data_IF_505883163935
#
_entry.id   IF_505883163935
#
_cell.length_a   1.000
_cell.length_b   1.000
_cell.length_c   1.000
_cell.angle_alpha   90.00
_cell.angle_beta   90.00
_cell.angle_gamma   90.00
#
_symmetry.space_group_name_H-M   'P 1'
#
loop_
_entity.id
_entity.type
_entity.pdbx_description
1 polymer ?
#
# COMPACT_ATOMS: atom_id res chain seq x y z
N UNK A 1 53.21 -29.60 49.11
CA UNK A 1 52.67 -29.49 48.03
C UNK A 1 51.41 -30.31 47.38
N UNK A 2 50.79 -31.27 47.76
CA UNK A 2 49.56 -31.49 47.81
C UNK A 2 48.12 -31.01 47.66
N UNK A 3 48.16 -29.94 49.71
CA UNK A 3 46.80 -29.66 50.05
C UNK A 3 46.59 -28.40 49.24
N UNK A 4 47.39 -27.64 48.19
CA UNK A 4 46.85 -26.57 47.53
C UNK A 4 46.17 -27.00 46.73
N UNK A 5 46.25 -28.08 45.61
CA UNK A 5 46.23 -28.16 45.02
C UNK A 5 44.53 -28.99 45.23
N UNK A 6 44.27 -29.13 45.88
CA UNK A 6 42.83 -29.90 46.75
C UNK A 6 41.78 -28.50 46.38
N UNK A 7 42.33 -27.54 47.01
CA UNK A 7 41.35 -26.75 47.19
C UNK A 7 41.15 -25.43 46.25
N UNK A 8 42.23 -25.52 45.29
CA UNK A 8 42.00 -24.83 44.07
C UNK A 8 41.63 -25.47 43.05
N UNK A 9 41.17 -27.33 43.44
CA UNK A 9 40.18 -27.85 42.35
C UNK A 9 38.54 -28.06 42.80
N UNK A 10 38.57 -27.60 44.67
CA UNK A 10 36.93 -27.76 45.03
C UNK A 10 36.52 -25.63 44.52
N UNK A 11 37.51 -24.92 44.63
CA UNK A 11 37.17 -24.08 43.86
C UNK A 11 36.98 -23.59 42.70
N UNK A 12 37.09 -24.73 41.60
CA UNK A 12 37.22 -24.14 40.26
C UNK A 12 35.89 -25.34 40.45
N UNK A 13 35.34 -26.16 40.45
CA UNK A 13 34.03 -27.10 40.91
C UNK A 13 32.86 -25.93 41.46
N UNK A 14 33.01 -24.86 42.86
CA UNK A 14 31.57 -24.25 43.18
C UNK A 14 32.05 -23.03 41.66
N UNK A 15 32.43 -22.61 41.21
CA UNK A 15 32.61 -21.80 40.29
C UNK A 15 31.44 -22.00 38.87
N UNK A 16 31.92 -23.08 38.51
CA UNK A 16 31.19 -23.92 37.18
C UNK A 16 29.52 -24.43 38.01
N UNK A 17 29.54 -24.59 39.19
CA UNK A 17 28.45 -25.00 39.83
C UNK A 17 27.47 -24.01 39.53
N UNK A 18 27.69 -22.89 40.07
CA UNK A 18 26.92 -21.40 40.17
C UNK A 18 26.30 -21.28 38.69
N UNK A 19 27.18 -21.25 37.46
CA UNK A 19 27.32 -20.95 36.09
C UNK A 19 25.95 -21.90 35.73
N UNK A 20 25.48 -23.01 35.68
CA UNK A 20 24.86 -23.97 35.53
C UNK A 20 23.79 -23.42 36.01
N UNK A 21 23.20 -23.16 37.61
CA UNK A 21 21.94 -22.64 37.88
C UNK A 21 21.24 -21.42 36.74
N UNK A 22 22.30 -20.99 36.78
CA UNK A 22 22.09 -19.18 35.90
C UNK A 22 21.62 -19.62 34.68
N UNK A 23 22.05 -20.75 33.82
CA UNK A 23 21.79 -20.94 32.55
C UNK A 23 20.93 -21.68 32.75
N UNK A 24 20.45 -22.75 33.72
CA UNK A 24 19.30 -23.27 33.70
C UNK A 24 17.85 -22.58 33.39
N UNK A 25 17.84 -21.52 34.48
CA UNK A 25 16.89 -20.36 34.73
C UNK A 25 16.99 -19.52 33.73
N UNK A 26 18.01 -18.82 33.10
CA UNK A 26 17.84 -18.44 32.03
C UNK A 26 17.36 -19.03 30.66
N UNK A 27 17.26 -20.61 30.50
CA UNK A 27 16.99 -21.17 29.40
C UNK A 27 15.41 -21.45 29.80
N UNK A 28 14.48 -20.75 30.72
CA UNK A 28 13.19 -21.12 30.40
C UNK A 28 12.43 -20.00 30.68
N UNK A 29 13.16 -18.87 30.73
CA UNK A 29 12.70 -17.18 29.86
C UNK A 29 12.43 -17.47 28.64
N UNK A 30 10.87 -17.32 28.28
CA UNK A 30 10.26 -17.43 26.83
C UNK A 30 10.82 -16.31 25.93
N UNK A 31 10.75 -16.55 24.94
CA UNK A 31 11.88 -15.60 24.16
C UNK A 31 11.25 -13.97 24.16
N UNK A 32 9.83 -13.94 24.24
CA UNK A 32 9.08 -12.67 23.83
C UNK A 32 8.69 -11.76 25.84
N UNK A 33 9.18 -13.10 26.65
CA UNK A 33 9.37 -12.41 28.02
C UNK A 33 10.14 -11.35 28.56
N UNK A 34 9.90 -10.13 28.38
CA UNK A 34 10.33 -8.74 28.86
C UNK A 34 10.76 -8.85 30.22
N UNK A 35 9.91 -8.94 30.81
CA UNK A 35 9.49 -9.09 32.52
C UNK A 35 10.92 -10.04 33.42
N UNK A 36 10.73 -11.31 32.34
CA UNK A 36 11.38 -12.65 32.73
C UNK A 36 13.02 -12.24 32.97
N UNK A 37 13.58 -11.86 31.27
CA UNK A 37 14.65 -11.55 31.10
C UNK A 37 14.57 -10.25 32.15
N UNK A 38 14.35 -9.09 32.60
CA UNK A 38 14.48 -8.32 33.20
C UNK A 38 14.67 -8.68 34.93
N UNK A 39 13.78 -9.02 35.38
CA UNK A 39 13.70 -10.29 36.80
C UNK A 39 15.25 -10.76 36.95
N UNK A 40 15.68 -11.71 35.73
CA UNK A 40 17.13 -12.42 35.66
C UNK A 40 18.45 -11.60 35.57
N UNK A 41 18.19 -10.58 34.76
CA UNK A 41 19.22 -9.07 35.16
C UNK A 41 19.13 -8.84 36.70
N UNK A 42 17.79 -9.06 37.25
CA UNK A 42 18.04 -7.93 38.17
C UNK A 42 18.73 -9.23 39.54
N UNK A 43 18.25 -10.25 39.04
CA UNK A 43 18.65 -11.47 40.21
C UNK A 43 20.13 -11.72 39.80
N UNK A 44 20.77 -12.29 38.81
CA UNK A 44 22.11 -12.34 38.73
C UNK A 44 23.11 -11.05 37.64
N UNK A 45 23.29 -10.04 38.29
CA UNK A 45 23.92 -9.20 37.27
C UNK A 45 24.90 -9.46 36.48
N UNK A 46 25.78 -10.39 37.48
CA UNK A 46 27.19 -10.97 36.81
C UNK A 46 27.10 -12.21 36.39
N UNK A 47 25.88 -12.31 35.70
CA UNK A 47 25.78 -13.64 34.67
C UNK A 47 26.21 -13.40 33.60
N UNK A 48 26.93 -14.40 32.77
CA UNK A 48 27.10 -14.27 31.33
C UNK A 48 26.16 -13.96 30.18
N UNK A 49 24.74 -14.70 30.91
CA UNK A 49 23.51 -14.04 29.94
C UNK A 49 22.91 -12.69 30.00
N UNK A 50 23.69 -12.15 30.91
CA UNK A 50 23.18 -10.82 31.14
C UNK A 50 23.26 -9.94 29.28
N UNK A 51 23.92 -9.94 28.64
CA UNK A 51 24.52 -9.12 27.42
C UNK A 51 23.50 -9.67 26.64
N UNK A 52 23.06 -10.62 26.07
CA UNK A 52 22.20 -11.57 25.80
C UNK A 52 20.65 -11.37 26.12
N UNK A 53 20.18 -11.70 27.14
CA UNK A 53 19.26 -11.09 28.18
C UNK A 53 18.75 -9.78 27.55
N UNK A 54 19.87 -8.60 27.87
CA UNK A 54 19.45 -7.05 27.54
C UNK A 54 19.09 -7.11 26.00
N UNK A 55 19.92 -7.62 24.82
CA UNK A 55 19.21 -7.69 23.65
C UNK A 55 17.97 -8.27 23.29
N UNK A 56 17.74 -9.61 23.79
CA UNK A 56 16.55 -9.96 24.10
C UNK A 56 15.15 -9.04 23.96
N UNK A 57 15.66 -8.27 25.31
CA UNK A 57 14.44 -7.13 25.72
C UNK A 57 14.88 -6.26 24.77
N UNK A 58 15.39 -6.13 24.33
CA UNK A 58 15.28 -4.84 23.29
C UNK A 58 14.76 -5.24 21.59
N UNK A 59 15.22 -6.39 21.49
CA UNK A 59 14.30 -7.26 20.33
C UNK A 59 12.87 -7.19 20.62
N UNK A 60 12.19 -7.72 22.04
CA UNK A 60 11.10 -8.05 21.81
C UNK A 60 10.86 -6.93 22.38
N UNK A 61 11.07 -6.02 22.76
CA UNK A 61 10.03 -4.58 22.90
C UNK A 61 10.22 -3.80 21.22
N UNK A 62 10.69 -4.05 20.34
CA UNK A 62 10.93 -3.41 18.71
C UNK A 62 9.59 -4.41 18.20
N UNK A 63 9.86 -5.49 18.64
CA UNK A 63 8.73 -6.67 17.88
C UNK A 63 7.09 -5.73 18.43
N UNK A 64 7.18 -5.69 19.30
CA UNK A 64 5.99 -5.25 20.46
C UNK A 64 5.79 -4.13 19.63
N UNK A 65 6.67 -2.86 19.51
CA UNK A 65 6.37 -1.51 19.27
C UNK A 65 6.28 -2.00 17.80
N UNK A 66 5.98 -2.73 16.75
CA UNK A 66 6.06 -2.91 15.40
C UNK A 66 4.56 -3.61 15.22
N UNK A 67 4.80 -4.46 15.97
CA UNK A 67 3.10 -5.33 16.11
C UNK A 67 1.72 -3.88 16.27
N UNK A 68 2.17 -3.38 17.51
CA UNK A 68 1.17 -2.47 18.15
C UNK A 68 0.99 -0.95 16.71
N UNK A 69 1.89 -0.89 15.98
CA UNK A 69 1.87 -0.47 14.80
C UNK A 69 1.35 -0.76 13.86
N UNK A 70 1.40 -1.73 13.35
CA UNK A 70 0.19 -2.87 12.96
C UNK A 70 -1.31 -2.70 13.28
N UNK A 71 -1.30 -2.78 14.48
CA UNK A 71 -2.95 -2.51 14.49
C UNK A 71 -3.44 -1.56 14.95
N UNK A 72 -2.74 -0.50 15.09
CA UNK A 72 -3.00 0.37 14.98
C UNK A 72 -3.75 0.76 13.59
N UNK A 73 -2.84 0.95 12.56
CA UNK A 73 -2.88 1.00 10.94
C UNK A 73 -4.03 0.36 10.55
N UNK A 74 -4.01 -1.14 11.22
CA UNK A 74 -5.38 -2.15 10.94
C UNK A 74 -6.33 -0.94 11.21
N UNK A 75 -7.02 -1.03 12.63
CA UNK A 75 -8.10 -0.55 12.99
C UNK A 75 -8.49 0.93 12.31
N UNK A 76 -7.05 1.89 12.01
CA UNK A 76 -7.47 2.82 11.60
C UNK A 76 -7.69 2.44 9.81
N UNK A 77 -7.22 1.61 9.14
CA UNK A 77 -8.06 0.87 7.52
C UNK A 77 -9.26 1.01 8.07
N UNK A 78 -9.99 -0.07 8.52
CA UNK A 78 -11.59 -0.55 8.86
C UNK A 78 -12.22 0.62 9.51
N UNK A 79 -12.04 1.78 10.11
CA UNK A 79 -12.46 2.52 10.56
C UNK A 79 -13.05 3.07 9.04
N UNK A 80 -11.72 3.91 8.44
CA UNK A 80 -11.95 4.09 7.09
C UNK A 80 -12.72 3.03 5.86
N UNK A 81 -12.72 1.66 5.81
CA UNK A 81 -13.64 1.39 5.28
C UNK A 81 -15.25 1.29 5.55
N UNK A 82 -15.03 1.29 7.06
CA UNK A 82 -16.78 1.82 7.34
C UNK A 82 -17.52 3.18 7.04
N UNK A 83 -16.23 4.26 7.16
CA UNK A 83 -17.15 5.27 6.69
C UNK A 83 -17.43 5.32 5.47
N UNK A 84 -16.17 5.07 4.46
CA UNK A 84 -16.13 5.43 2.65
C UNK A 84 -16.75 3.92 2.53
N UNK A 85 -17.26 3.32 2.73
CA UNK A 85 -17.69 1.60 1.94
C UNK A 85 -18.57 2.23 1.11
N UNK A 86 -19.68 2.87 1.14
CA UNK A 86 -20.48 3.16 0.25
C UNK A 86 -20.35 4.43 -0.32
N UNK A 87 -19.30 5.52 -0.34
CA UNK A 87 -19.04 6.81 -0.74
C UNK A 87 -18.42 6.75 -2.05
N UNK A 88 -19.32 7.37 -3.04
CA UNK A 88 -19.26 7.51 -4.71
C UNK A 88 -19.18 8.36 -5.12
N UNK A 89 -18.46 9.17 -6.02
CA UNK A 89 -19.14 10.36 -6.52
C UNK A 89 -20.00 10.18 -7.60
N UNK A 90 -20.25 11.68 -7.87
CA UNK A 90 -21.12 11.73 -9.04
C UNK A 90 -20.70 11.43 -10.54
N UNK A 91 -20.97 10.29 -11.35
CA UNK A 91 -20.35 10.13 -12.58
C UNK A 91 -20.28 11.09 -13.61
N UNK A 92 -19.41 11.30 -14.07
CA UNK A 92 -18.50 12.01 -15.13
C UNK A 92 -17.83 13.13 -14.17
N UNK A 93 -17.29 13.35 -13.05
CA UNK A 93 -16.88 14.21 -11.99
C UNK A 93 -15.08 13.87 -12.20
N UNK A 94 -14.71 15.27 -12.09
CA UNK A 94 -13.51 15.03 -12.39
C UNK A 94 -12.52 15.56 -10.82
N UNK A 95 -12.68 14.31 -10.19
CA UNK A 95 -11.69 14.54 -9.03
C UNK A 95 -10.42 15.32 -8.57
N UNK A 96 -9.41 15.03 -9.89
CA UNK A 96 -7.99 15.33 -9.75
C UNK A 96 -8.00 16.70 -10.63
N UNK A 97 -8.98 17.84 -10.79
CA UNK A 97 -9.01 18.76 -11.53
C UNK A 97 -7.65 20.22 -11.14
N UNK A 98 -7.39 19.92 -9.39
CA UNK A 98 -6.58 20.58 -8.85
C UNK A 98 -5.25 20.27 -9.29
N UNK A 99 -4.68 18.89 -9.91
CA UNK A 99 -4.04 19.26 -10.25
C UNK A 99 -3.33 18.58 -11.85
N UNK A 100 -4.87 18.39 -12.06
CA UNK A 100 -4.49 18.19 -13.55
C UNK A 100 -5.08 19.08 -14.67
N UNK A 101 -5.66 19.66 -14.12
CA UNK A 101 -6.99 21.07 -14.76
C UNK A 101 -8.20 20.30 -15.26
N UNK A 102 -9.02 20.71 -15.48
CA UNK A 102 -10.81 20.62 -16.05
C UNK A 102 -10.40 20.08 -17.50
N UNK A 103 -11.44 18.92 -18.04
CA UNK A 103 -11.16 18.71 -19.49
C UNK A 103 -11.90 20.09 -20.16
N UNK A 104 -11.62 19.97 -21.22
CA UNK A 104 -12.15 20.95 -22.35
C UNK A 104 -13.77 20.01 -22.95
N UNK A 105 -14.55 21.56 -22.45
CA UNK A 105 -15.58 20.81 -23.08
C UNK A 105 -15.81 21.70 -25.00
N UNK A 106 -15.96 20.34 -25.54
CA UNK A 106 -16.38 20.73 -27.01
C UNK A 106 -17.29 20.81 -27.79
N UNK A 107 -17.79 21.70 -28.16
CA UNK A 107 -19.26 21.86 -28.63
C UNK A 107 -19.34 21.08 -30.28
N UNK A 108 -20.87 20.93 -30.78
CA UNK A 108 -20.84 19.83 -31.97
C UNK A 108 -20.09 20.63 -33.01
N UNK A 109 -19.64 22.05 -33.34
CA UNK A 109 -18.81 22.57 -34.49
C UNK A 109 -17.48 22.43 -34.20
N UNK A 110 -17.11 21.98 -33.15
CA UNK A 110 -15.43 21.98 -32.75
C UNK A 110 -15.23 20.19 -33.12
N UNK A 111 -14.41 20.26 -34.27
CA UNK A 111 -13.54 18.95 -34.35
C UNK A 111 -12.79 18.40 -33.19
N UNK A 112 -13.39 16.91 -32.96
CA UNK A 112 -12.68 16.62 -31.32
C UNK A 112 -12.49 15.55 -31.57
N UNK A 113 -12.19 14.49 -30.40
CA UNK A 113 -12.12 13.40 -30.48
C UNK A 113 -12.32 12.57 -29.09
N UNK A 114 -13.20 11.27 -28.97
CA UNK A 114 -13.65 10.75 -27.44
C UNK A 114 -13.09 9.64 -26.98
N UNK A 115 -12.80 9.79 -25.64
CA UNK A 115 -12.73 8.51 -25.08
C UNK A 115 -14.34 8.09 -24.23
N UNK A 116 -14.80 6.97 -24.73
CA UNK A 116 -16.47 6.71 -23.96
C UNK A 116 -15.46 5.58 -23.05
N UNK A 117 -15.68 5.80 -21.88
CA UNK A 117 -15.24 4.83 -20.76
C UNK A 117 -16.79 4.00 -19.97
N UNK A 118 -17.08 2.77 -19.77
CA UNK A 118 -18.13 2.16 -19.51
C UNK A 118 -17.35 1.40 -18.30
N UNK A 119 -17.79 1.74 -16.88
CA UNK A 119 -17.30 0.86 -15.50
C UNK A 119 -17.81 -0.49 -15.91
N UNK A 120 -17.24 -1.19 -14.87
CA UNK A 120 -18.11 -2.43 -14.49
C UNK A 120 -19.15 -2.31 -13.54
N UNK A 121 -20.01 -3.40 -13.19
CA UNK A 121 -21.51 -3.24 -12.52
C UNK A 121 -20.83 -3.23 -11.01
N UNK A 122 -19.21 -3.41 -10.41
CA UNK A 122 -19.11 -3.56 -9.59
C UNK A 122 -18.08 -2.84 -8.54
N UNK A 123 -17.50 -1.91 -9.78
CA UNK A 123 -16.49 -1.41 -9.11
C UNK A 123 -16.62 0.25 -10.26
N UNK A 124 -16.54 1.19 -9.37
CA UNK A 124 -16.14 2.54 -9.68
C UNK A 124 -14.89 2.82 -10.72
N UNK A 125 -14.52 3.46 -11.49
CA UNK A 125 -13.14 3.93 -12.33
C UNK A 125 -12.73 5.02 -12.27
N UNK A 126 -11.52 5.17 -11.96
CA UNK A 126 -11.33 6.55 -12.55
C UNK A 126 -10.06 6.25 -14.12
N UNK A 127 -10.93 7.17 -15.30
CA UNK A 127 -10.09 6.75 -16.49
C UNK A 127 -9.67 8.40 -16.95
N UNK A 128 -8.05 7.95 -16.75
CA UNK A 128 -7.36 9.72 -17.24
C UNK A 128 -6.31 8.98 -18.35
N UNK A 129 -6.52 10.13 -19.14
CA UNK A 129 -5.72 10.02 -20.57
C UNK A 129 -4.72 10.79 -20.29
N UNK A 130 -3.54 10.50 -21.21
CA UNK A 130 -2.26 11.34 -20.98
C UNK A 130 -1.79 11.42 -22.21
N UNK A 131 -1.41 12.19 -22.84
CA UNK A 131 -0.51 12.42 -23.89
C UNK A 131 0.51 11.83 -23.87
N UNK A 132 0.85 11.12 -25.27
CA UNK A 132 1.91 9.85 -24.71
C UNK A 132 3.09 10.87 -25.98
N UNK A 133 3.39 11.97 -25.42
CA UNK A 133 4.86 12.34 -25.69
C UNK A 133 5.63 12.67 -24.38
N UNK A 134 6.71 13.32 -24.44
CA UNK A 134 7.71 13.57 -23.66
C UNK A 134 7.22 13.96 -22.11
N UNK A 135 6.10 14.53 -22.00
CA UNK A 135 6.01 15.42 -21.07
C UNK A 135 4.62 14.28 -19.99
N UNK A 136 4.26 13.56 -20.86
CA UNK A 136 3.49 12.65 -20.61
C UNK A 136 1.93 13.25 -19.37
N UNK A 137 1.99 14.79 -19.81
CA UNK A 137 0.83 15.34 -19.30
C UNK A 137 -0.60 14.87 -19.45
N UNK A 138 -1.77 15.05 -18.53
CA UNK A 138 -2.81 14.73 -18.21
C UNK A 138 -3.75 15.68 -19.51
N UNK A 139 -4.47 14.47 -20.49
CA UNK A 139 -5.45 15.41 -21.58
C UNK A 139 -6.45 15.66 -20.95
N UNK A 140 -7.29 14.58 -19.86
CA UNK A 140 -8.06 14.54 -19.26
C UNK A 140 -8.54 13.27 -18.67
N UNK A 141 -9.40 13.53 -17.06
CA UNK A 141 -9.93 12.78 -16.39
C UNK A 141 -11.50 12.86 -16.30
N UNK A 142 -11.92 11.65 -15.83
CA UNK A 142 -13.38 11.10 -15.11
C UNK A 142 -13.55 10.02 -14.64
N UNK A 143 -14.46 10.28 -13.26
CA UNK A 143 -14.77 9.26 -12.64
C UNK A 143 -16.19 8.29 -13.30
N UNK A 144 -16.06 6.98 -13.38
CA UNK A 144 -17.29 6.40 -14.01
C UNK A 144 -17.74 5.71 -12.88
N UNK A 145 -18.99 6.13 -12.35
CA UNK A 145 -19.88 4.87 -11.35
C UNK A 145 -19.71 3.89 -11.91
N UNK A 146 -19.95 3.07 -11.15
CA UNK A 146 -20.26 1.54 -11.10
C UNK A 146 -21.50 1.14 -12.14
N UNK A 147 -21.59 0.48 -13.11
CA UNK A 147 -21.89 0.18 -14.30
C UNK A 147 -22.71 1.30 -15.26
N UNK A 148 -21.96 2.60 -15.17
CA UNK A 148 -22.11 3.57 -16.06
C UNK A 148 -21.39 3.91 -17.03
N UNK A 149 -21.35 5.18 -17.58
CA UNK A 149 -20.42 5.86 -18.39
C UNK A 149 -20.60 7.07 -18.85
N UNK A 150 -18.82 7.84 -18.82
CA UNK A 150 -18.77 8.75 -18.56
C UNK A 150 -17.75 8.90 -20.62
N UNK A 151 -17.93 10.32 -20.91
CA UNK A 151 -16.71 11.01 -21.84
C UNK A 151 -15.71 11.21 -21.22
N UNK A 152 -14.71 11.47 -22.23
CA UNK A 152 -13.42 12.14 -22.23
C UNK A 152 -13.36 12.98 -23.72
N UNK A 153 -13.38 14.02 -23.78
CA UNK A 153 -13.43 14.96 -25.04
C UNK A 153 -11.61 15.33 -25.20
N UNK A 154 -11.31 15.02 -26.26
CA UNK A 154 -9.98 15.16 -26.80
C UNK A 154 -9.36 16.04 -27.95
N UNK A 155 -8.47 16.74 -28.04
CA UNK A 155 -8.02 17.62 -29.19
C UNK A 155 -7.52 16.37 -30.10
N UNK A 156 -8.11 16.46 -31.12
CA UNK A 156 -7.79 15.82 -32.69
C UNK A 156 -6.11 15.83 -32.92
N UNK A 157 -5.69 14.99 -33.62
CA UNK A 157 -3.98 14.90 -33.74
C UNK A 157 -3.30 14.87 -32.92
N UNK A 158 -3.30 14.17 -31.76
CA UNK A 158 -2.24 13.75 -31.25
C UNK A 158 -2.56 11.51 -30.49
N UNK A 159 -1.30 11.19 -30.39
CA UNK A 159 -1.09 10.02 -29.50
C UNK A 159 -1.98 9.87 -27.74
N UNK A 160 -2.73 9.23 -28.15
CA UNK A 160 -2.73 8.72 -25.84
C UNK A 160 -2.73 7.53 -25.50
N UNK A 161 -2.88 7.65 -24.57
CA UNK A 161 -2.37 6.48 -23.55
C UNK A 161 -3.62 6.49 -22.24
N UNK A 162 -4.69 5.64 -22.55
CA UNK A 162 -5.47 5.71 -21.45
C UNK A 162 -5.18 4.79 -20.38
N UNK A 163 -5.49 4.93 -18.74
CA UNK A 163 -5.42 4.34 -17.85
C UNK A 163 -6.24 4.31 -16.96
N UNK A 164 -6.63 3.22 -16.18
CA UNK A 164 -8.21 2.91 -15.67
C UNK A 164 -7.65 2.77 -14.16
N UNK A 165 -7.99 3.38 -13.41
CA UNK A 165 -8.19 3.10 -11.56
C UNK A 165 -9.25 2.60 -11.12
N UNK A 166 -9.37 1.59 -10.79
CA UNK A 166 -10.66 0.75 -10.16
C UNK A 166 -10.52 0.78 -8.55
N UNK A 167 -11.70 0.74 -8.46
CA UNK A 167 -12.22 0.53 -6.89
C UNK A 167 -13.31 0.74 -6.11
N UNK A 168 -13.76 0.82 -4.91
CA UNK A 168 -14.31 0.95 -4.06
C UNK A 168 -14.53 1.99 -2.88
N UNK A 169 -15.37 2.86 -2.19
CA UNK A 169 -14.95 3.56 -1.23
C UNK A 169 -14.32 4.46 -1.85
N UNK A 170 -15.14 5.97 -2.44
CA UNK A 170 -13.86 6.86 -2.65
C UNK A 170 -13.71 7.32 -0.95
N UNK A 171 -12.46 8.10 -1.08
CA UNK A 171 -11.97 8.41 0.23
C UNK A 171 -11.22 9.84 -0.33
N UNK A 172 -11.76 10.90 -0.18
CA UNK A 172 -11.15 12.17 -0.59
C UNK A 172 -9.60 12.70 0.02
N UNK A 173 -9.01 11.99 1.31
CA UNK A 173 -8.16 12.42 2.12
C UNK A 173 -7.16 11.43 2.17
N UNK A 174 -7.25 10.22 1.01
CA UNK A 174 -6.29 9.50 0.43
C UNK A 174 -5.03 9.90 -0.53
N UNK A 175 -3.91 9.95 0.23
CA UNK A 175 -2.99 10.25 -0.34
C UNK A 175 -2.10 9.29 -1.49
N UNK A 176 -2.17 9.82 -2.70
CA UNK A 176 -2.02 9.29 -4.02
C UNK A 176 -0.06 9.51 -4.18
N UNK A 177 0.10 9.20 -4.89
CA UNK A 177 1.56 9.74 -5.60
C UNK A 177 1.66 11.13 -6.27
N UNK A 178 2.69 11.80 -5.97
CA UNK A 178 3.09 12.80 -6.55
C UNK A 178 2.21 13.93 -6.21
N UNK A 179 1.80 13.91 -4.86
CA UNK A 179 1.00 14.52 -3.71
C UNK A 179 -0.73 14.86 -4.48
N UNK A 180 -0.83 13.87 -4.85
CA UNK A 180 -2.39 14.14 -5.41
C UNK A 180 -3.14 13.19 -4.06
N UNK A 181 -4.44 13.77 -4.22
CA UNK A 181 -5.55 13.21 -3.15
C UNK A 181 -6.95 12.73 -3.59
N UNK A 182 -7.14 12.16 -3.12
CA UNK A 182 -8.42 10.98 -3.43
C UNK A 182 -8.21 9.90 -3.96
N UNK A 183 -8.82 8.75 -3.48
CA UNK A 183 -8.80 7.79 -4.08
C UNK A 183 -9.79 6.57 -3.38
N UNK A 184 -9.33 5.48 -3.96
CA UNK A 184 -10.49 4.22 -2.92
C UNK A 184 -9.86 3.60 -2.22
N UNK A 185 -10.97 2.77 -1.40
CA UNK A 185 -10.33 2.45 0.05
C UNK A 185 -10.16 0.84 -0.49
N UNK A 186 -11.34 0.16 -1.27
CA UNK A 186 -11.19 -1.26 -1.37
C UNK A 186 -10.95 -1.47 -2.49
N UNK A 187 -10.90 -3.08 -3.06
CA UNK A 187 -10.44 -3.43 -4.32
C UNK A 187 -9.52 -2.86 -5.32
N UNK A 188 -8.83 -2.16 -4.81
CA UNK A 188 -7.93 -1.61 -6.14
C UNK A 188 -7.35 -2.08 -7.10
N UNK A 189 -7.64 -1.76 -8.21
CA UNK A 189 -6.49 -2.01 -9.24
C UNK A 189 -6.48 -0.89 -10.49
N UNK A 190 -5.36 -1.39 -11.03
CA UNK A 190 -4.85 -0.64 -11.83
C UNK A 190 -4.27 -0.97 -13.15
N UNK A 191 -4.83 -0.75 -14.56
CA UNK A 191 -4.50 -1.14 -15.90
C UNK A 191 -4.55 -0.19 -16.93
N UNK A 192 -4.01 -0.72 -17.79
CA UNK A 192 -4.04 0.63 -19.24
C UNK A 192 -3.90 0.14 -20.65
N UNK A 193 -4.64 0.79 -21.37
CA UNK A 193 -4.79 0.13 -22.47
C UNK A 193 -3.21 -0.46 -23.23
N UNK A 194 -3.51 -1.26 -23.88
CA UNK A 194 -1.82 -1.96 -24.83
C UNK A 194 -1.46 -1.44 -25.22
N UNK A 195 -1.47 -0.50 -25.86
CA UNK A 195 -0.93 1.02 -26.66
C UNK A 195 -1.62 2.05 -27.08
N UNK A 196 -0.73 3.43 -27.49
CA UNK A 196 -1.17 4.79 -27.20
C UNK A 196 -2.10 4.63 -28.36
N UNK A 197 -3.19 4.74 -29.10
CA UNK A 197 -4.21 5.68 -29.57
C UNK A 197 -3.78 6.85 -30.48
N UNK A 198 -3.81 6.65 -31.75
CA UNK A 198 -3.78 8.22 -32.18
C UNK A 198 -5.11 8.55 -32.40
N UNK A 199 -5.89 9.95 -32.47
CA UNK A 199 -7.38 10.39 -32.62
C UNK A 199 -7.23 11.03 -33.24
N UNK A 200 -8.10 11.28 -34.46
CA UNK A 200 -8.32 12.09 -35.21
C UNK A 200 -10.09 12.05 -35.66
N UNK A 201 -10.67 12.87 -35.06
CA UNK A 201 -12.08 13.08 -35.43
C UNK A 201 -12.90 11.68 -35.08
N UNK A 202 -12.38 10.91 -33.89
CA UNK A 202 -13.08 9.08 -33.39
C UNK A 202 -13.26 9.10 -32.50
N UNK A 203 -13.94 8.08 -32.03
CA UNK A 203 -14.66 7.58 -30.71
C UNK A 203 -14.11 6.52 -30.71
N UNK A 204 -13.03 6.30 -29.76
CA UNK A 204 -12.76 5.23 -28.58
C UNK A 204 -13.46 5.06 -27.46
N UNK A 205 -13.80 3.69 -27.65
CA UNK A 205 -14.84 2.76 -26.45
C UNK A 205 -14.00 1.81 -25.97
N UNK A 206 -13.94 2.23 -24.68
CA UNK A 206 -13.99 1.07 -23.45
C UNK A 206 -15.07 0.49 -22.60
N UNK A 207 -15.08 -0.78 -23.00
CA UNK A 207 -16.53 -1.41 -21.69
C UNK A 207 -15.69 -2.34 -20.75
N UNK A 208 -15.58 -1.61 -19.03
CA UNK A 208 -14.28 -2.70 -18.56
C UNK A 208 -15.19 -3.19 -18.15
N UNK A 209 -14.37 -4.71 -17.85
CA UNK A 209 -14.85 -5.60 -17.06
C UNK A 209 -13.56 -6.29 -16.18
N UNK A 210 -14.33 -6.65 -15.34
CA UNK A 210 -13.66 -7.52 -14.08
C UNK A 210 -13.39 -9.09 -14.57
N UNK A 211 -13.03 -9.57 -15.06
CA UNK A 211 -12.94 -10.90 -15.17
C UNK A 211 -11.85 -11.39 -15.58
N UNK A 212 -11.52 -12.12 -15.20
CA UNK A 212 -9.90 -12.74 -15.00
C UNK A 212 -9.52 -13.70 -16.39
N UNK A 213 -10.40 -13.82 -17.27
CA UNK A 213 -10.50 -14.24 -18.47
C UNK A 213 -11.17 -13.41 -19.63
N UNK A 214 -10.66 -12.21 -20.06
CA UNK A 214 -11.13 -11.43 -21.11
C UNK A 214 -10.42 -10.87 -22.06
N UNK A 215 -11.15 -10.99 -23.57
CA UNK A 215 -10.37 -11.09 -24.53
C UNK A 215 -9.97 -9.48 -24.97
N UNK A 216 -9.53 -8.42 -24.00
CA UNK A 216 -8.94 -7.28 -24.09
C UNK A 216 -7.47 -7.55 -23.76
N UNK A 217 -6.48 -6.57 -24.64
CA UNK A 217 -5.07 -6.75 -23.83
C UNK A 217 -5.14 -5.33 -22.88
N UNK A 218 -5.85 -5.29 -22.06
CA UNK A 218 -4.86 -4.28 -21.11
C UNK A 218 -4.03 -4.97 -20.57
N UNK A 219 -3.05 -4.47 -20.22
CA UNK A 219 -1.74 -4.20 -19.67
C UNK A 219 -1.70 -4.21 -18.17
N UNK A 220 -1.17 -4.94 -17.59
CA UNK A 220 -1.22 -4.66 -15.52
C UNK A 220 -0.28 -2.38 -15.62
N UNK A 221 -0.63 -2.07 -15.11
CA UNK A 221 -0.30 -0.59 -14.95
C UNK A 221 0.14 -1.02 -13.18
N UNK A 222 0.65 0.01 -12.48
CA UNK A 222 1.10 0.46 -11.29
C UNK A 222 0.72 2.17 -10.58
N UNK A 223 0.18 2.41 -9.35
CA UNK A 223 0.17 3.66 -9.18
C UNK A 223 1.12 4.83 -9.74
N UNK A 224 2.27 4.27 -9.49
CA UNK A 224 3.81 5.83 -10.22
C UNK A 224 3.57 5.68 -11.36
N UNK A 225 2.83 4.88 -12.81
CA UNK A 225 2.37 5.37 -14.05
C UNK A 225 1.05 5.78 -13.81
N UNK A 226 0.39 5.96 -13.22
CA UNK A 226 -1.02 6.52 -13.18
C UNK A 226 -1.04 8.02 -13.14
N UNK A 227 -0.29 8.28 -11.41
CA UNK A 227 -0.09 9.31 -11.09
C UNK A 227 1.12 9.79 -10.76
#
# INVERSE_FOLDING_TARGET
MRKNIFWIIAMMVVLVGCDTNHTSEYNRISRNDIKGYEMFISKYPTSIHVADARERIEVAREEQRLAAEAARKAEELRRLESQYEANSLSNGSQPYSQWYGTNVYYDDYTPHSEIRVKAPHNSDVIAIVRYNNHNGKVAGHKYVKAGNSATIYLRNGAYYQTFFYYGRGWYPGKQMKNGVKGGFIKDEAYSKDGSPSYLEDNVLTYELTISQHGNFSTSSSNENEIF
#
